data_IF_289676970425
#
_entry.id   IF_289676970425
#
_cell.length_a   1.000
_cell.length_b   1.000
_cell.length_c   1.000
_cell.angle_alpha   90.00
_cell.angle_beta   90.00
_cell.angle_gamma   90.00
#
_symmetry.space_group_name_H-M   'P 1'
#
loop_
_entity.id
_entity.type
_entity.pdbx_description
1 polymer ?
#
# COMPACT_ATOMS: atom_id res chain seq x y z
N UNK A 1 1.22 -9.45 -2.98
CA UNK A 1 1.30 -8.14 -3.02
C UNK A 1 0.80 -7.02 -3.45
N UNK A 2 0.31 -7.54 -5.39
CA UNK A 2 -0.79 -6.50 -5.42
C UNK A 2 -1.30 -8.06 -6.12
N UNK A 3 -2.39 -8.54 -5.78
CA UNK A 3 -3.12 -9.78 -6.15
C UNK A 3 -3.97 -9.06 -7.33
N UNK A 4 -4.28 -9.34 -8.38
CA UNK A 4 -5.29 -9.07 -9.33
C UNK A 4 -6.25 -10.68 -9.98
N UNK A 5 -7.63 -9.95 -9.81
CA UNK A 5 -8.30 -11.15 -10.48
C UNK A 5 -7.84 -11.94 -11.59
N UNK A 6 -7.13 -11.42 -12.41
CA UNK A 6 -6.12 -12.42 -13.44
C UNK A 6 -5.91 -13.42 -13.28
N UNK A 7 -5.03 -12.86 -11.75
CA UNK A 7 -4.53 -14.40 -10.81
C UNK A 7 -4.90 -15.29 -10.13
N UNK A 8 -6.49 -15.23 -10.33
CA UNK A 8 -7.82 -16.05 -9.69
C UNK A 8 -7.94 -15.38 -8.38
N UNK A 9 -6.85 -14.17 -7.68
CA UNK A 9 -7.83 -13.58 -6.91
C UNK A 9 -9.08 -13.64 -6.33
N UNK A 10 -9.60 -13.19 -5.20
CA UNK A 10 -10.86 -14.01 -4.53
C UNK A 10 -11.59 -13.21 -4.15
N UNK A 11 -10.92 -12.19 -3.25
CA UNK A 11 -10.79 -11.09 -2.53
C UNK A 11 -11.30 -9.85 -2.97
N UNK A 12 -10.94 -8.61 -1.98
CA UNK A 12 -11.68 -7.16 -2.39
C UNK A 12 -10.73 -6.70 -3.56
N UNK A 13 -10.95 -6.04 -4.75
CA UNK A 13 -10.04 -5.90 -5.81
C UNK A 13 -8.65 -4.59 -5.09
N UNK A 14 -7.49 -4.51 -5.79
CA UNK A 14 -6.33 -3.96 -5.27
C UNK A 14 -6.01 -3.08 -6.46
N UNK A 15 -5.48 -3.66 -7.66
CA UNK A 15 -6.08 -2.83 -8.99
C UNK A 15 -6.96 -2.46 -9.25
N UNK A 16 -7.48 -1.11 -9.45
CA UNK A 16 -8.78 -1.21 -10.34
C UNK A 16 -8.32 -0.23 -11.33
N UNK A 17 -8.47 -0.42 -12.79
CA UNK A 17 -8.20 0.32 -13.57
C UNK A 17 -9.10 0.55 -14.72
N UNK A 18 -9.42 1.53 -15.34
CA UNK A 18 -10.33 1.69 -16.42
C UNK A 18 -10.14 2.86 -17.88
N UNK A 19 -10.34 2.09 -18.95
CA UNK A 19 -10.15 2.61 -20.38
C UNK A 19 -11.23 2.53 -20.93
N UNK A 20 -12.07 4.16 -21.28
CA UNK A 20 -13.31 4.19 -22.24
C UNK A 20 -14.15 3.95 -21.41
N UNK A 21 -14.30 3.70 -19.51
CA UNK A 21 -15.43 3.56 -19.29
C UNK A 21 -15.43 2.02 -19.04
N UNK A 22 -14.93 1.49 -19.16
CA UNK A 22 -14.79 0.09 -19.00
C UNK A 22 -13.33 -0.35 -18.16
N UNK A 23 -13.38 -1.11 -17.44
CA UNK A 23 -12.58 -2.09 -15.98
C UNK A 23 -11.58 -2.62 -16.96
N UNK A 24 -10.24 -2.80 -16.67
CA UNK A 24 -9.29 -3.28 -17.17
C UNK A 24 -9.09 -4.52 -16.24
N UNK A 25 -8.61 -5.67 -16.31
CA UNK A 25 -8.24 -7.01 -15.78
C UNK A 25 -7.05 -7.40 -16.34
N UNK A 26 -5.85 -6.53 -15.78
CA UNK A 26 -4.49 -6.73 -16.42
C UNK A 26 -4.05 -8.28 -16.14
N UNK A 27 -3.30 -8.91 -16.74
CA UNK A 27 -2.14 -10.05 -16.38
C UNK A 27 -1.33 -9.54 -16.77
N UNK A 28 -0.42 -9.19 -15.70
CA UNK A 28 0.46 -9.23 -15.68
C UNK A 28 1.76 -9.71 -15.65
N UNK A 29 2.78 -10.03 -16.56
CA UNK A 29 3.92 -10.12 -16.73
C UNK A 29 5.22 -9.86 -16.76
N UNK A 30 5.64 -10.13 -15.77
CA UNK A 30 6.93 -9.91 -15.04
C UNK A 30 7.90 -9.86 -16.08
N UNK A 31 8.70 -8.67 -16.77
CA UNK A 31 9.61 -8.43 -17.29
C UNK A 31 11.11 -7.76 -16.90
N UNK A 32 11.17 -7.35 -15.64
CA UNK A 32 12.51 -7.16 -15.13
C UNK A 32 12.48 -7.50 -13.47
N UNK A 33 13.74 -7.68 -13.08
CA UNK A 33 13.75 -7.98 -11.65
C UNK A 33 14.92 -6.93 -11.66
N UNK A 34 15.46 -6.02 -10.40
CA UNK A 34 16.54 -5.52 -9.92
C UNK A 34 16.70 -5.58 -8.38
N UNK A 35 17.71 -6.64 -8.14
CA UNK A 35 18.04 -6.75 -6.93
C UNK A 35 19.09 -6.70 -6.23
N UNK A 36 20.28 -5.71 -7.68
CA UNK A 36 21.76 -5.97 -7.09
C UNK A 36 22.30 -5.29 -6.38
N UNK A 37 21.28 -4.40 -5.12
CA UNK A 37 21.92 -3.75 -3.94
C UNK A 37 21.24 -2.83 -3.51
N UNK A 38 22.28 -1.96 -3.08
CA UNK A 38 21.57 -0.61 -2.52
C UNK A 38 20.85 0.69 -3.41
N UNK A 39 19.61 0.36 -3.52
CA UNK A 39 17.88 1.54 -4.47
C UNK A 39 18.60 2.66 -3.57
N UNK A 40 18.54 4.30 -4.09
CA UNK A 40 18.13 5.18 -3.84
C UNK A 40 16.82 5.15 -3.34
N UNK A 41 16.28 4.88 -2.23
CA UNK A 41 15.26 5.12 -1.73
C UNK A 41 14.30 6.16 -2.16
N UNK A 42 13.63 6.19 -3.55
CA UNK A 42 12.39 6.34 -4.40
C UNK A 42 11.35 7.21 -3.62
N UNK A 43 11.34 6.56 -2.17
CA UNK A 43 9.61 7.11 -1.08
C UNK A 43 10.40 8.17 -0.78
N UNK A 44 11.58 8.42 -0.23
CA UNK A 44 12.00 9.85 1.00
C UNK A 44 11.70 10.97 -0.15
N UNK A 45 11.52 12.07 0.85
CA UNK A 45 11.60 13.35 0.24
C UNK A 45 12.63 13.58 -0.28
N UNK A 46 12.76 14.29 -1.59
CA UNK A 46 13.35 14.98 -2.38
C UNK A 46 14.55 15.99 -1.81
N UNK A 47 14.29 16.41 -0.62
CA UNK A 47 15.35 16.47 0.13
C UNK A 47 15.26 16.01 1.34
N UNK A 48 16.31 15.96 1.82
CA UNK A 48 16.68 15.74 3.40
C UNK A 48 16.51 16.50 4.55
N UNK A 49 16.05 16.56 5.58
CA UNK A 49 16.55 17.07 6.82
C UNK A 49 17.06 15.98 7.86
N UNK A 50 18.00 16.48 8.63
CA UNK A 50 18.64 15.53 9.39
C UNK A 50 18.03 16.16 10.88
N UNK A 51 17.69 15.13 11.43
CA UNK A 51 16.94 15.44 12.90
C UNK A 51 17.69 14.88 14.05
N UNK A 52 17.29 14.71 14.90
CA UNK A 52 17.75 13.85 16.55
C UNK A 52 16.35 14.00 16.58
N UNK A 53 15.98 11.85 16.92
CA UNK A 53 14.89 11.50 17.66
C UNK A 53 15.01 12.22 19.25
N UNK A 54 13.94 11.81 19.44
CA UNK A 54 13.15 11.21 21.11
C UNK A 54 14.86 10.52 22.08
N UNK A 55 15.09 9.60 21.34
CA UNK A 55 16.16 8.60 21.67
C UNK A 55 17.49 8.92 21.50
N UNK A 56 17.55 9.88 20.90
CA UNK A 56 19.22 10.35 20.38
C UNK A 56 19.42 9.91 19.53
N UNK A 57 19.21 9.29 18.61
CA UNK A 57 19.42 8.91 17.47
C UNK A 57 19.43 10.15 16.19
N UNK A 58 20.05 10.12 15.41
CA UNK A 58 20.23 10.62 13.93
C UNK A 58 19.44 10.07 12.96
N UNK A 59 18.48 10.89 12.77
CA UNK A 59 17.35 10.68 11.44
C UNK A 59 17.96 11.50 10.50
N UNK A 60 17.90 10.53 9.29
CA UNK A 60 17.86 11.15 8.02
C UNK A 60 16.48 11.58 6.83
N UNK A 61 15.65 12.31 6.77
CA UNK A 61 14.70 11.97 5.81
C UNK A 61 15.14 12.31 4.32
N UNK A 62 16.01 12.43 3.91
CA UNK A 62 16.84 12.42 2.87
C UNK A 62 17.09 10.83 2.43
N UNK A 63 17.58 10.32 0.81
CA UNK A 63 17.61 9.43 0.32
C UNK A 63 18.31 8.68 1.09
N UNK A 64 18.17 7.85 1.48
CA UNK A 64 18.90 6.41 2.41
C UNK A 64 18.99 5.60 0.45
N UNK A 65 20.23 4.93 0.97
CA UNK A 65 20.74 4.06 0.25
C UNK A 65 20.49 2.94 1.06
N UNK A 66 19.31 2.18 0.73
CA UNK A 66 19.08 0.59 1.55
C UNK A 66 18.62 -0.30 0.46
N UNK A 67 18.94 -1.73 1.26
CA UNK A 67 18.42 -3.53 0.47
C UNK A 67 16.95 -3.31 -0.26
N UNK A 68 16.99 -3.46 -1.36
CA UNK A 68 15.44 -3.41 -1.89
C UNK A 68 15.69 -4.29 -3.42
N UNK A 69 14.22 -4.48 -4.08
CA UNK A 69 14.13 -4.91 -5.38
C UNK A 69 13.02 -4.30 -5.87
N UNK A 70 13.32 -3.86 -7.45
CA UNK A 70 12.43 -3.34 -7.86
C UNK A 70 11.83 -4.06 -9.10
N UNK A 71 10.58 -4.67 -9.36
CA UNK A 71 10.13 -5.61 -10.14
C UNK A 71 9.46 -4.68 -11.24
N UNK A 72 9.60 -4.72 -12.22
CA UNK A 72 8.48 -4.54 -13.57
C UNK A 72 7.77 -5.10 -14.24
N UNK A 73 6.52 -4.84 -14.59
CA UNK A 73 5.69 -5.97 -14.82
C UNK A 73 4.84 -5.02 -16.00
N UNK A 74 4.45 -5.93 -16.95
CA UNK A 74 3.37 -5.25 -17.67
C UNK A 74 2.46 -6.50 -18.48
N UNK A 75 1.30 -5.51 -18.74
CA UNK A 75 0.27 -6.11 -19.88
C UNK A 75 0.27 -5.34 -21.20
N UNK A 76 0.89 -6.35 -22.50
CA UNK A 76 0.98 -5.28 -23.29
C UNK A 76 -0.30 -5.22 -23.75
N UNK A 77 -1.11 -6.23 -23.94
CA UNK A 77 -2.41 -6.33 -25.04
C UNK A 77 -3.19 -5.30 -24.34
N UNK A 78 -3.46 -4.79 -22.76
CA UNK A 78 -3.86 -3.64 -22.00
C UNK A 78 -3.50 -2.68 -22.07
N UNK A 79 -1.57 -2.59 -21.97
CA UNK A 79 -0.65 -1.66 -22.51
C UNK A 79 -0.96 -1.06 -21.34
N UNK A 80 -0.65 -1.57 -20.36
CA UNK A 80 -0.66 -1.33 -18.73
C UNK A 80 0.83 -2.16 -18.02
N UNK A 81 1.86 -0.62 -17.68
CA UNK A 81 2.93 -0.90 -16.89
C UNK A 81 2.66 -0.85 -15.08
N UNK A 82 3.17 -1.66 -14.18
CA UNK A 82 3.68 -1.51 -13.14
C UNK A 82 5.18 -1.58 -12.57
N UNK A 83 5.68 -0.16 -12.45
CA UNK A 83 7.18 -0.53 -11.69
C UNK A 83 6.57 -1.04 -9.72
N UNK A 84 7.09 -1.97 -9.11
CA UNK A 84 7.05 -1.97 -8.16
C UNK A 84 7.93 -2.02 -7.28
N UNK A 85 8.33 -1.22 -5.95
CA UNK A 85 9.76 -0.91 -5.44
C UNK A 85 9.63 -1.88 -4.14
N UNK A 86 10.13 -2.80 -3.27
CA UNK A 86 10.51 -2.95 -2.27
C UNK A 86 11.47 -2.40 -1.49
N UNK A 87 11.49 -1.99 -0.37
CA UNK A 87 13.05 -1.55 0.27
C UNK A 87 12.95 -2.39 1.53
N UNK A 88 14.09 -2.39 2.37
CA UNK A 88 14.35 -2.50 3.93
C UNK A 88 14.78 -1.55 4.58
N UNK A 89 14.43 -0.85 5.02
CA UNK A 89 15.31 0.18 5.94
C UNK A 89 16.06 -0.58 7.09
N UNK A 90 17.11 0.34 7.72
CA UNK A 90 17.95 0.19 8.89
C UNK A 90 17.43 -0.35 10.01
N UNK A 91 16.17 -0.05 10.16
CA UNK A 91 15.10 -0.64 11.50
C UNK A 91 14.21 -1.83 11.26
N UNK A 92 14.23 -2.03 10.06
CA UNK A 92 13.72 -3.82 9.92
C UNK A 92 12.16 -3.10 9.06
N UNK A 93 12.51 -1.94 8.71
CA UNK A 93 10.50 -1.34 8.15
C UNK A 93 10.64 -1.66 7.24
N UNK A 94 9.89 -2.57 6.40
CA UNK A 94 9.57 -3.17 4.91
C UNK A 94 8.84 -2.23 4.14
N UNK A 95 9.21 -1.19 3.14
CA UNK A 95 8.35 -0.47 2.25
C UNK A 95 8.20 -0.21 0.70
N UNK A 96 6.73 0.14 0.61
CA UNK A 96 6.55 -0.55 -0.88
C UNK A 96 5.76 0.58 -1.36
N UNK A 97 6.24 0.70 -2.67
CA UNK A 97 5.67 1.65 -3.77
C UNK A 97 5.09 1.15 -5.26
N UNK A 98 4.55 1.57 -6.10
CA UNK A 98 3.78 1.17 -6.90
C UNK A 98 3.76 2.52 -8.06
N UNK A 99 4.51 2.24 -9.60
CA UNK A 99 4.59 2.91 -10.28
C UNK A 99 3.63 2.45 -11.40
N UNK A 100 2.38 3.06 -11.85
CA UNK A 100 1.85 2.77 -13.20
C UNK A 100 1.56 3.56 -14.12
N UNK A 101 1.96 3.14 -14.92
CA UNK A 101 2.42 3.67 -16.82
C UNK A 101 1.25 3.23 -17.60
N UNK A 102 0.89 4.05 -18.40
CA UNK A 102 -0.11 3.62 -19.21
C UNK A 102 0.62 3.57 -20.66
N UNK A 103 0.72 2.18 -21.31
CA UNK A 103 1.59 2.13 -21.90
C UNK A 103 1.44 2.58 -23.47
N UNK A 104 0.00 2.75 -23.63
CA UNK A 104 -0.62 3.69 -24.89
C UNK A 104 -0.76 4.90 -25.12
N UNK A 105 0.24 5.43 -25.68
CA UNK A 105 0.06 7.14 -25.60
C UNK A 105 -1.00 7.71 -25.98
N UNK A 106 -1.35 9.22 -26.04
CA UNK A 106 -2.18 10.04 -25.88
C UNK A 106 -2.56 10.27 -27.47
N UNK A 107 -1.95 9.28 -28.25
CA UNK A 107 -2.08 9.05 -29.91
C UNK A 107 -3.00 8.06 -30.35
N UNK A 108 -3.11 7.35 -28.94
CA UNK A 108 -4.02 6.01 -29.16
C UNK A 108 -5.23 6.54 -28.73
N UNK A 109 -5.78 7.48 -28.40
CA UNK A 109 -7.03 7.85 -27.71
C UNK A 109 -7.42 7.28 -26.19
N UNK A 110 -6.59 6.46 -25.80
CA UNK A 110 -6.72 5.43 -24.53
C UNK A 110 -5.91 5.92 -23.17
N UNK A 111 -6.67 7.09 -22.66
CA UNK A 111 -6.23 7.20 -21.23
C UNK A 111 -6.71 6.71 -20.45
N UNK A 112 -5.97 6.25 -19.54
CA UNK A 112 -6.30 4.67 -17.98
C UNK A 112 -6.39 5.77 -17.18
N UNK A 113 -7.62 5.48 -16.87
CA UNK A 113 -7.94 6.37 -15.29
C UNK A 113 -7.69 5.16 -14.25
N UNK A 114 -7.32 5.71 -13.37
CA UNK A 114 -6.77 5.15 -11.95
C UNK A 114 -7.66 4.83 -10.95
N UNK A 115 -8.87 4.02 -10.69
CA UNK A 115 -9.72 4.16 -9.75
C UNK A 115 -9.07 3.34 -8.34
N UNK A 116 -8.05 2.79 -8.21
CA UNK A 116 -7.47 2.03 -7.37
C UNK A 116 -6.10 1.37 -7.09
N UNK A 117 -4.80 2.01 -6.48
CA UNK A 117 -3.83 0.66 -6.09
C UNK A 117 -3.70 0.65 -4.50
N UNK A 118 -3.31 -0.16 -3.99
CA UNK A 118 -3.88 -0.99 -2.36
C UNK A 118 -2.63 -2.05 -2.50
N UNK A 119 -1.71 -1.84 -2.09
CA UNK A 119 -0.59 -2.36 -1.82
C UNK A 119 -0.62 -2.58 -0.22
N UNK A 120 -0.06 -4.15 -0.24
CA UNK A 120 -0.14 -4.83 1.26
C UNK A 120 1.16 -5.75 1.30
N UNK A 121 0.88 -6.26 2.31
CA UNK A 121 1.75 -7.84 3.29
C UNK A 121 0.80 -8.90 2.67
N UNK A 122 1.59 -9.94 3.28
CA UNK A 122 1.11 -11.17 3.62
C UNK A 122 0.88 -11.25 4.83
N UNK A 123 -0.52 -11.85 5.55
CA UNK A 123 -0.77 -11.62 6.68
C UNK A 123 -0.66 -12.98 7.55
N UNK A 124 0.42 -13.30 8.25
CA UNK A 124 0.23 -14.67 8.99
C UNK A 124 -1.12 -15.56 9.08
N UNK A 125 -1.36 -16.67 9.33
CA UNK A 125 -2.93 -17.53 9.46
C UNK A 125 -3.46 -16.89 11.28
N UNK A 126 -1.96 -16.92 11.76
CA UNK A 126 -2.08 -16.79 13.19
C UNK A 126 -2.85 -15.53 13.75
N UNK A 127 -2.55 -14.10 12.98
CA UNK A 127 -3.06 -13.17 13.18
C UNK A 127 -4.91 -12.53 13.40
N UNK A 128 -5.44 -13.37 14.32
CA UNK A 128 -6.89 -13.22 14.24
C UNK A 128 -7.25 -12.47 14.92
N UNK A 129 -6.62 -11.00 15.75
CA UNK A 129 -6.74 -9.94 15.67
C UNK A 129 -6.18 -8.43 15.28
N UNK A 130 -7.07 -7.30 15.32
CA UNK A 130 -6.82 -6.57 14.91
C UNK A 130 -6.75 -5.47 15.95
N UNK A 131 -5.75 -4.34 15.69
CA UNK A 131 -5.17 -3.15 16.67
C UNK A 131 -5.92 -1.50 15.50
N UNK A 132 -6.79 -0.76 15.91
CA UNK A 132 -6.74 0.21 15.53
C UNK A 132 -6.93 1.52 16.23
N UNK A 133 -6.86 2.74 15.67
CA UNK A 133 -7.35 3.53 16.68
C UNK A 133 -8.40 4.37 16.17
N UNK A 134 -8.98 4.81 17.06
CA UNK A 134 -10.46 6.14 16.54
C UNK A 134 -9.89 7.16 17.47
N UNK A 135 -10.63 8.24 17.42
CA UNK A 135 -11.23 9.49 18.66
C UNK A 135 -11.74 11.13 17.84
N UNK A 136 -11.75 11.63 18.54
CA UNK A 136 -12.32 12.66 18.61
C UNK A 136 -11.79 13.77 18.61
N UNK A 137 -11.80 15.36 18.47
CA UNK A 137 -11.29 16.28 18.87
C UNK A 137 -10.96 16.24 20.36
N UNK A 138 -9.47 16.36 21.14
CA UNK A 138 -9.22 16.48 22.35
C UNK A 138 -8.83 15.08 22.80
N UNK A 139 -9.18 13.87 22.44
CA UNK A 139 -9.00 12.62 22.52
C UNK A 139 -8.82 11.76 20.83
N UNK A 140 -7.55 12.08 20.60
CA UNK A 140 -7.15 11.26 19.21
C UNK A 140 -6.66 9.98 19.95
N UNK A 141 -6.45 9.10 19.14
CA UNK A 141 -5.40 7.95 19.06
C UNK A 141 -6.55 6.73 20.20
N UNK A 142 -7.78 6.81 20.71
CA UNK A 142 -7.80 5.59 21.33
C UNK A 142 -7.79 4.01 20.67
N UNK A 143 -7.11 3.30 21.11
CA UNK A 143 -7.16 2.28 20.89
C UNK A 143 -8.20 1.24 20.90
N UNK A 144 -8.51 0.81 20.00
CA UNK A 144 -9.76 -0.49 19.30
C UNK A 144 -9.29 -1.44 19.19
N UNK A 145 -10.15 -2.88 19.77
CA UNK A 145 -9.53 -3.78 19.35
C UNK A 145 -10.30 -4.96 19.30
N UNK A 146 -10.09 -5.50 17.78
CA UNK A 146 -11.40 -6.52 17.68
C UNK A 146 -11.14 -8.02 17.07
N UNK A 147 -11.43 -9.23 16.76
CA UNK A 147 -11.20 -10.29 15.61
C UNK A 147 -11.34 -9.59 14.66
N UNK A 148 -10.05 -10.45 13.83
CA UNK A 148 -10.25 -10.61 12.55
C UNK A 148 -10.74 -11.74 11.38
N UNK A 149 -11.88 -11.58 11.70
CA UNK A 149 -12.38 -12.44 10.82
C UNK A 149 -12.54 -13.10 9.48
N UNK A 150 -12.68 -13.85 8.80
CA UNK A 150 -12.94 -13.91 7.39
C UNK A 150 -13.71 -13.12 6.71
N UNK A 151 -13.07 -12.26 6.09
CA UNK A 151 -13.71 -11.12 5.00
C UNK A 151 -12.27 -10.25 5.16
N UNK A 152 -13.32 -8.75 4.96
CA UNK A 152 -12.03 -7.45 4.72
C UNK A 152 -12.65 -6.72 5.98
N UNK A 153 -11.58 -6.30 6.68
CA UNK A 153 -12.02 -5.15 7.37
C UNK A 153 -11.28 -4.05 6.92
N UNK A 154 -12.18 -2.75 6.77
CA UNK A 154 -11.36 -1.56 6.15
C UNK A 154 -12.01 -0.29 6.85
N UNK A 155 -10.57 0.74 7.22
CA UNK A 155 -11.44 2.07 8.02
C UNK A 155 -10.42 3.24 7.18
N UNK A 156 -11.60 4.04 6.03
CA UNK A 156 -11.16 4.73 5.29
C UNK A 156 -11.11 5.98 6.03
N UNK A 157 -10.27 6.84 5.42
CA UNK A 157 -10.50 8.17 5.24
C UNK A 157 -10.78 9.00 4.32
N UNK A 158 -11.55 10.36 4.80
CA UNK A 158 -12.57 11.01 3.62
C UNK A 158 -12.60 12.13 3.59
N UNK A 159 -11.99 12.68 4.50
CA UNK A 159 -12.09 13.99 4.96
C UNK A 159 -11.62 15.09 3.96
N UNK A 160 -10.32 14.48 3.13
CA UNK A 160 -9.35 15.05 2.67
C UNK A 160 -8.26 15.51 2.89
N UNK A 161 -7.90 14.66 4.32
CA UNK A 161 -6.99 14.23 5.43
C UNK A 161 -7.43 13.69 6.25
N UNK A 162 -5.98 13.02 6.98
CA UNK A 162 -6.53 12.23 8.46
C UNK A 162 -7.22 13.00 9.21
N UNK A 163 -8.46 12.42 9.97
CA UNK A 163 -9.15 12.63 10.53
C UNK A 163 -8.82 12.55 12.08
N UNK A 164 -9.21 13.00 13.47
CA UNK A 164 -9.08 12.65 14.98
C UNK A 164 -9.40 10.61 14.79
N UNK A 165 -10.43 10.47 13.73
CA UNK A 165 -10.36 9.07 13.83
C UNK A 165 -10.00 8.35 13.09
N UNK A 166 -8.84 9.05 12.60
CA UNK A 166 -7.87 8.27 11.68
C UNK A 166 -6.79 6.99 12.79
N UNK A 167 -6.50 6.30 11.38
CA UNK A 167 -5.75 4.66 12.01
C UNK A 167 -4.46 5.21 12.07
N UNK A 168 -3.37 5.31 12.90
CA UNK A 168 -2.39 6.05 12.47
C UNK A 168 -1.48 4.35 12.06
N UNK A 169 -1.70 3.48 12.71
CA UNK A 169 -1.34 2.15 12.33
C UNK A 169 -2.41 1.12 12.35
N UNK A 170 -2.55 0.72 11.21
CA UNK A 170 -3.50 -0.88 11.51
C UNK A 170 -2.42 -1.59 11.99
N UNK A 171 -2.66 -2.49 12.97
CA UNK A 171 -1.88 -3.77 13.61
C UNK A 171 -2.60 -4.95 13.66
N UNK A 172 -2.40 -6.11 13.06
CA UNK A 172 -2.72 -7.50 13.17
C UNK A 172 -1.87 -8.14 14.06
N UNK A 173 -2.77 -9.09 14.56
CA UNK A 173 -1.48 -9.72 15.54
C UNK A 173 -2.33 -11.36 16.49
N UNK A 174 -1.31 -11.78 16.76
CA UNK A 174 -1.81 -13.06 17.82
C UNK A 174 -3.36 -12.45 18.65
N UNK A 175 -4.50 -13.38 18.73
CA UNK A 175 -5.29 -12.60 19.97
C UNK A 175 -4.44 -12.74 20.77
N UNK A 176 -4.92 -10.97 21.63
CA UNK A 176 -4.11 -10.91 23.13
C UNK A 176 -2.41 -10.24 22.68
N UNK A 177 -2.13 -9.64 21.77
CA UNK A 177 -1.10 -9.56 21.64
C UNK A 177 -0.61 -8.27 22.37
N UNK A 178 0.32 -8.18 22.69
CA UNK A 178 0.92 -7.27 23.79
C UNK A 178 2.33 -6.46 23.67
N UNK A 179 2.76 -5.33 24.27
CA UNK A 179 4.14 -4.82 24.27
C UNK A 179 5.59 -6.24 23.92
N UNK A 180 4.88 -6.90 24.96
CA UNK A 180 6.40 -8.34 25.59
C UNK A 180 5.65 -9.37 25.22
N UNK A 181 4.53 -9.64 24.41
CA UNK A 181 4.19 -11.52 23.78
C UNK A 181 3.67 -10.77 23.07
N UNK A 182 3.55 -11.78 21.56
CA UNK A 182 2.98 -12.25 20.68
C UNK A 182 3.15 -11.27 19.15
N UNK A 183 3.40 -12.00 18.31
CA UNK A 183 4.10 -11.50 16.79
C UNK A 183 2.69 -10.47 16.27
N UNK A 184 2.51 -8.89 15.80
CA UNK A 184 2.24 -8.10 15.32
C UNK A 184 2.94 -7.41 14.37
N UNK A 185 1.76 -7.05 13.20
CA UNK A 185 2.40 -6.74 11.65
C UNK A 185 1.76 -5.55 11.79
N UNK A 186 2.32 -4.24 11.46
CA UNK A 186 1.01 -2.86 11.75
C UNK A 186 2.17 -2.44 9.88
N UNK A 187 0.99 -1.88 9.33
CA UNK A 187 0.90 -1.13 8.22
C UNK A 187 0.36 0.46 8.28
N UNK A 188 0.95 1.65 7.58
CA UNK A 188 0.77 2.24 7.58
C UNK A 188 0.68 3.11 5.54
N UNK A 189 -0.47 3.84 5.76
CA UNK A 189 -0.18 4.42 4.16
C UNK A 189 0.61 5.98 4.62
N UNK A 190 1.85 6.39 3.37
CA UNK A 190 2.39 7.50 4.10
C UNK A 190 1.89 8.50 2.68
N UNK A 191 0.56 8.80 3.22
CA UNK A 191 -0.40 9.54 2.22
C UNK A 191 -1.38 10.62 3.32
N UNK A 192 -1.27 12.01 3.02
CA UNK A 192 -2.52 13.32 4.31
C UNK A 192 -3.58 13.09 3.87
N UNK A 193 -4.25 13.05 2.69
CA UNK A 193 -5.04 13.20 1.58
C UNK A 193 -6.04 11.72 2.43
N UNK A 194 -7.00 11.54 1.32
CA UNK A 194 -7.99 10.47 1.63
C UNK A 194 -7.20 9.10 1.25
N UNK A 195 -7.33 8.23 2.21
CA UNK A 195 -6.89 6.66 2.26
C UNK A 195 -7.44 6.00 2.58
N UNK A 196 -7.10 4.57 2.61
CA UNK A 196 -7.61 3.46 3.36
C UNK A 196 -6.80 2.44 3.69
N UNK A 197 -6.62 2.17 5.30
CA UNK A 197 -6.10 0.83 5.94
C UNK A 197 -6.69 -0.46 5.72
N UNK A 198 -6.24 -1.97 5.58
CA UNK A 198 -6.94 -2.80 5.19
C UNK A 198 -6.29 -4.07 5.76
N UNK A 199 -7.42 -4.73 6.33
CA UNK A 199 -7.14 -6.39 6.70
C UNK A 199 -7.81 -7.30 5.93
N UNK A 200 -7.63 -8.38 5.14
CA UNK A 200 -8.75 -9.56 4.63
C UNK A 200 -8.02 -10.58 4.70
N UNK A 201 -8.73 -11.23 5.19
CA UNK A 201 -8.90 -12.94 5.53
C UNK A 201 -9.99 -13.45 4.30
N UNK A 202 -9.32 -14.48 3.61
CA UNK A 202 -10.39 -15.47 2.67
C UNK A 202 -10.34 -17.03 2.98
N UNK A 203 -11.22 -17.90 2.72
CA UNK A 203 -10.88 -18.52 3.27
C UNK A 203 -9.73 -19.87 2.61
N UNK A 204 -9.25 -19.47 1.43
CA UNK A 204 -8.65 -20.09 0.36
C UNK A 204 -7.29 -19.62 0.42
N UNK A 205 -7.02 -18.38 1.14
CA UNK A 205 -5.91 -17.63 0.54
C UNK A 205 -5.11 -16.68 1.80
N UNK A 206 -3.71 -16.95 1.44
CA UNK A 206 -2.87 -16.02 2.79
C UNK A 206 -4.03 -14.80 2.87
N UNK A 207 -4.03 -14.08 4.10
CA UNK A 207 -4.67 -13.05 4.54
C UNK A 207 -3.31 -11.60 3.58
N UNK A 208 -4.30 -10.56 3.37
CA UNK A 208 -2.85 -9.96 3.37
C UNK A 208 -3.48 -8.39 4.58
N UNK A 209 -2.63 -7.80 4.39
CA UNK A 209 -3.04 -6.23 5.29
C UNK A 209 -2.08 -5.30 4.89
N UNK A 210 -2.73 -3.97 4.40
CA UNK A 210 -2.34 -3.07 3.50
C UNK A 210 -3.02 -2.02 3.55
N UNK A 211 -2.94 -1.08 2.04
CA UNK A 211 -3.42 0.38 2.38
C UNK A 211 -3.32 0.83 1.35
N UNK A 212 -3.76 1.84 0.98
CA UNK A 212 -3.33 2.94 -0.37
C UNK A 212 -4.13 3.90 0.05
N UNK A 213 -3.81 4.96 -1.19
CA UNK A 213 -4.67 6.59 -1.59
C UNK A 213 -5.58 5.84 -2.12
N UNK A 214 -6.82 6.56 -1.53
CA UNK A 214 -8.57 6.45 -1.95
C UNK A 214 -8.81 7.33 -2.38
N UNK A 215 -8.70 7.03 -3.78
CA UNK A 215 -9.59 7.76 -5.21
C UNK A 215 -10.61 8.03 -5.79
N UNK A 216 -11.50 9.24 -5.68
CA UNK A 216 -12.71 9.17 -6.38
C UNK A 216 -12.19 9.16 -7.61
N UNK A 217 -13.68 8.81 -8.13
CA UNK A 217 -13.67 8.50 -10.10
C UNK A 217 -13.23 9.77 -10.70
N UNK A 218 -12.35 9.15 -11.29
CA UNK A 218 -11.82 10.28 -12.72
C UNK A 218 -10.97 11.44 -11.95
N UNK A 219 -10.50 10.99 -10.47
CA UNK A 219 -9.12 11.66 -9.63
C UNK A 219 -7.98 11.67 -10.73
N UNK A 220 -7.58 10.58 -10.89
CA UNK A 220 -6.25 10.25 -11.59
C UNK A 220 -6.59 9.41 -13.01
N UNK A 221 -5.64 10.41 -14.19
CA UNK A 221 -6.28 9.74 -15.27
C UNK A 221 -4.76 9.85 -16.00
N UNK A 222 -3.96 8.77 -16.88
CA UNK A 222 -2.68 8.70 -17.80
C UNK A 222 -2.83 8.82 -18.71
N UNK A 223 -2.11 10.03 -19.45
CA UNK A 223 -2.79 10.59 -21.14
C UNK A 223 -1.64 9.53 -21.97
N UNK A 224 -0.57 8.69 -21.59
CA UNK A 224 0.04 8.04 -21.87
C UNK A 224 1.42 8.36 -21.38
N UNK A 225 2.78 7.99 -22.02
CA UNK A 225 4.36 8.00 -21.53
C UNK A 225 4.46 9.30 -22.21
N UNK A 226 4.46 10.53 -21.35
CA UNK A 226 5.25 11.47 -21.94
C UNK A 226 6.95 11.37 -21.68
#
# INVERSE_FOLDING_TARGET
>A
ILPTHAERWIGEQRVVLRRAGVELFPKFTVTNIEAGGVLEATLDAVSGESYTDVAGHARATGPVRVPGVIVTARDEEQGVEVEWHLELLPGGLGRQKATVTNLFGADAGAPLEIGKIELGFPLPESAGEILTTTGHHLRERSPQRQPLTVGRFEKPQLAGRPDFDACLLLTAGVPGFGFEHGDAYSVHVGWSGNSVLSAERLPYTTGVIGGGELLFGGEVTLAGPG
#
